data_IF_690575613167
#
_entry.id   IF_690575613167
#
_cell.length_a   1.000
_cell.length_b   1.000
_cell.length_c   1.000
_cell.angle_alpha   90.00
_cell.angle_beta   90.00
_cell.angle_gamma   90.00
#
_symmetry.space_group_name_H-M   'P 1'
#
loop_
_entity.id
_entity.type
_entity.pdbx_description
1 polymer ?
#
# COMPACT_ATOMS: atom_id res chain seq x y z
N UNK A 1 25.22 7.67 -2.05
CA UNK A 1 25.04 6.50 -1.85
C UNK A 1 25.58 5.58 -0.14
N UNK A 2 26.58 6.03 0.44
CA UNK A 2 26.94 5.68 1.49
C UNK A 2 25.67 5.61 2.85
N UNK A 3 24.87 6.77 2.46
CA UNK A 3 24.22 6.70 3.60
C UNK A 3 22.71 6.13 3.00
N UNK A 4 22.46 5.31 2.39
CA UNK A 4 21.33 4.67 1.60
C UNK A 4 21.52 2.82 2.27
N UNK A 5 23.17 2.54 2.34
CA UNK A 5 23.49 1.42 2.44
C UNK A 5 22.99 0.96 4.45
N UNK A 6 22.93 2.42 4.64
CA UNK A 6 23.14 2.16 6.66
C UNK A 6 21.66 2.05 6.41
N UNK A 7 20.61 2.31 5.71
CA UNK A 7 19.51 2.50 6.16
C UNK A 7 18.46 1.07 5.83
N UNK A 8 19.56 0.24 4.85
CA UNK A 8 19.26 -1.19 3.83
C UNK A 8 18.43 -1.91 5.07
N UNK A 9 18.87 -2.04 6.03
CA UNK A 9 18.30 -2.85 7.15
C UNK A 9 17.20 -2.65 8.03
N UNK A 10 17.00 -1.66 8.41
CA UNK A 10 15.86 -0.23 8.59
C UNK A 10 14.25 -1.13 7.63
N UNK A 11 14.93 -0.66 6.64
CA UNK A 11 13.93 -1.10 5.32
C UNK A 11 13.86 -2.04 5.13
N UNK A 12 14.50 -3.49 5.08
CA UNK A 12 14.18 -4.77 5.38
C UNK A 12 13.65 -5.11 6.56
N UNK A 13 13.64 -4.94 7.98
CA UNK A 13 13.09 -5.25 8.85
C UNK A 13 11.50 -4.84 8.99
N UNK A 14 11.40 -3.46 8.60
CA UNK A 14 10.23 -2.90 8.30
C UNK A 14 9.34 -3.82 7.61
N UNK A 15 10.00 -4.29 5.98
CA UNK A 15 9.29 -4.98 5.06
C UNK A 15 9.12 -6.32 5.45
N UNK A 16 9.64 -7.55 6.79
CA UNK A 16 9.65 -8.07 6.91
C UNK A 16 8.49 -8.14 7.45
N UNK A 17 8.46 -7.54 8.41
CA UNK A 17 7.07 -7.15 9.67
C UNK A 17 5.64 -6.77 8.64
N UNK A 18 5.76 -5.97 8.27
CA UNK A 18 4.34 -5.25 6.69
C UNK A 18 3.87 -6.97 6.25
N UNK A 19 4.97 -7.60 5.89
CA UNK A 19 4.46 -8.79 4.71
C UNK A 19 3.74 -10.45 5.98
N UNK A 20 4.86 -10.10 7.45
CA UNK A 20 4.11 -10.98 8.15
C UNK A 20 3.44 -10.78 8.42
N UNK A 21 2.48 -9.31 8.65
CA UNK A 21 1.32 -9.08 9.49
C UNK A 21 0.26 -9.00 7.96
N UNK A 22 0.59 -9.03 6.74
CA UNK A 22 -0.30 -9.23 5.53
C UNK A 22 -0.38 -10.91 5.53
N UNK A 23 0.81 -11.19 5.54
CA UNK A 23 0.07 -13.41 5.46
C UNK A 23 -0.39 -13.53 6.83
N UNK A 24 0.01 -12.84 8.08
CA UNK A 24 -0.74 -13.27 9.02
C UNK A 24 -2.58 -12.67 9.15
N UNK A 25 -2.61 -11.73 8.83
CA UNK A 25 -4.04 -10.86 8.73
C UNK A 25 -5.17 -11.26 7.87
N UNK A 26 -4.33 -12.51 6.53
CA UNK A 26 -5.54 -13.33 5.45
C UNK A 26 -5.43 -14.73 6.14
N UNK A 27 -4.12 -15.47 6.81
CA UNK A 27 -4.45 -16.57 7.18
C UNK A 27 -5.76 -16.79 8.60
N UNK A 28 -5.05 -15.42 8.94
CA UNK A 28 -5.82 -15.74 10.77
C UNK A 28 -6.98 -15.54 10.46
N UNK A 29 -7.81 -15.23 9.29
CA UNK A 29 -9.59 -15.08 9.08
C UNK A 29 -10.11 -16.52 9.12
N UNK A 30 -8.77 -17.55 8.79
CA UNK A 30 -9.64 -18.76 8.77
C UNK A 30 -9.31 -19.71 10.15
N UNK A 31 -8.68 -19.00 10.96
CA UNK A 31 -8.29 -19.66 11.99
C UNK A 31 -6.50 -20.08 11.84
N UNK A 32 -5.55 -19.85 11.26
CA UNK A 32 -4.59 -20.80 10.49
C UNK A 32 -3.73 -19.50 11.48
N UNK A 33 -3.02 -19.99 12.58
CA UNK A 33 -1.95 -19.55 12.73
C UNK A 33 -0.28 -19.38 11.70
N UNK A 34 -0.63 -18.95 10.97
CA UNK A 34 0.44 -18.99 9.48
C UNK A 34 2.06 -18.89 10.09
N UNK A 35 2.44 -18.78 11.30
CA UNK A 35 3.83 -18.48 12.01
C UNK A 35 4.26 -19.95 12.67
N UNK A 36 3.10 -21.50 12.49
CA UNK A 36 3.62 -22.21 13.01
C UNK A 36 3.93 -23.07 11.59
N UNK A 37 3.48 -22.76 10.42
CA UNK A 37 3.81 -23.35 8.99
C UNK A 37 4.74 -22.68 8.11
N UNK A 38 4.92 -21.56 8.03
CA UNK A 38 6.13 -20.86 7.28
C UNK A 38 7.43 -20.83 8.00
N UNK A 39 8.30 -20.74 6.24
CA UNK A 39 9.66 -20.84 6.66
C UNK A 39 9.82 -19.24 6.28
N UNK A 40 11.31 -18.86 7.03
CA UNK A 40 11.57 -17.49 7.03
C UNK A 40 11.81 -17.17 5.64
N UNK A 41 12.25 -18.04 4.50
CA UNK A 41 12.71 -17.59 3.58
C UNK A 41 11.12 -16.93 2.66
N UNK A 42 10.01 -18.14 2.78
CA UNK A 42 8.92 -17.57 1.91
C UNK A 42 8.25 -16.30 2.59
N UNK A 43 8.51 -16.33 3.82
CA UNK A 43 8.29 -14.86 4.33
C UNK A 43 8.73 -13.65 3.90
N UNK A 44 10.50 -13.78 3.37
CA UNK A 44 11.35 -12.67 2.57
C UNK A 44 10.56 -13.00 1.12
N UNK A 45 9.97 -14.11 0.45
CA UNK A 45 9.34 -14.09 -0.81
C UNK A 45 7.98 -13.57 -1.11
N UNK A 46 7.44 -13.99 0.24
CA UNK A 46 5.75 -13.01 -0.23
C UNK A 46 6.14 -11.41 -0.41
N UNK A 47 7.57 -10.85 -0.10
CA UNK A 47 7.51 -9.77 -0.41
C UNK A 47 7.85 -9.37 -1.81
N UNK A 48 8.40 -10.17 -2.73
CA UNK A 48 8.83 -10.25 -3.95
C UNK A 48 8.11 -9.21 -4.62
N UNK A 49 6.90 -9.86 -5.11
CA UNK A 49 5.59 -8.70 -5.57
C UNK A 49 5.73 -7.36 -4.96
N UNK A 50 5.95 -7.09 -4.01
CA UNK A 50 5.69 -5.67 -3.65
C UNK A 50 7.08 -4.55 -3.82
N UNK A 51 8.14 -5.50 -3.54
CA UNK A 51 9.88 -5.11 -3.62
C UNK A 51 9.44 -5.03 -5.53
N UNK A 52 8.68 -5.41 -5.64
CA UNK A 52 8.80 -4.97 -7.39
C UNK A 52 7.65 -4.01 -8.05
N UNK A 53 6.85 -3.66 -6.71
CA UNK A 53 5.87 -2.69 -7.45
C UNK A 53 6.52 -1.64 -7.04
N UNK A 54 7.15 -1.65 -5.54
CA UNK A 54 8.28 -0.48 -4.89
C UNK A 54 8.61 0.17 -5.90
N UNK A 55 9.90 -0.90 -6.20
CA UNK A 55 11.04 -0.79 -6.93
C UNK A 55 11.12 -0.03 -8.23
N UNK A 56 9.45 -0.46 -9.19
CA UNK A 56 8.88 0.02 -10.16
C UNK A 56 8.65 1.35 -10.07
N UNK A 57 7.67 1.62 -8.99
CA UNK A 57 7.43 3.08 -8.50
C UNK A 57 8.75 3.86 -8.58
N UNK A 58 9.60 3.85 -7.68
CA UNK A 58 10.98 4.43 -7.56
C UNK A 58 11.36 4.51 -8.48
N UNK A 59 11.84 3.39 -9.54
CA UNK A 59 12.83 3.61 -10.64
C UNK A 59 11.80 4.91 -11.38
N UNK A 60 10.50 4.66 -11.97
CA UNK A 60 9.22 5.56 -12.41
C UNK A 60 9.86 6.73 -11.85
N UNK A 61 9.50 6.84 -10.77
CA UNK A 61 9.71 8.10 -10.19
C UNK A 61 11.21 8.87 -10.49
N UNK A 62 12.16 8.42 -10.06
CA UNK A 62 13.85 8.22 -10.72
C UNK A 62 13.66 9.20 -12.17
N UNK A 63 13.45 8.10 -13.18
CA UNK A 63 13.57 8.29 -14.27
C UNK A 63 13.02 10.10 -14.87
N UNK A 64 11.55 10.37 -14.11
CA UNK A 64 10.68 11.36 -14.27
C UNK A 64 11.40 12.88 -13.89
N UNK A 65 12.26 12.22 -13.19
CA UNK A 65 12.75 13.68 -12.44
C UNK A 65 14.16 13.45 -13.25
N UNK A 66 14.40 12.51 -13.64
CA UNK A 66 16.07 12.84 -14.66
C UNK A 66 15.59 13.43 -16.22
N UNK A 67 14.46 13.01 -16.62
CA UNK A 67 13.92 13.88 -17.84
C UNK A 67 12.69 15.26 -17.83
N UNK A 68 12.87 15.07 -16.56
CA UNK A 68 12.22 16.34 -16.26
C UNK A 68 13.58 17.62 -15.91
N UNK A 69 14.41 17.21 -15.45
CA UNK A 69 15.64 18.21 -15.04
C UNK A 69 16.57 18.18 -16.36
N UNK A 70 16.35 17.26 -17.06
CA UNK A 70 17.25 17.58 -18.34
C UNK A 70 15.93 18.71 -19.64
N UNK A 71 15.07 18.48 -19.31
CA UNK A 71 14.09 19.51 -20.11
C UNK A 71 14.10 21.39 -19.09
N UNK A 72 14.77 20.76 -17.88
CA UNK A 72 14.57 22.24 -17.46
C UNK A 72 15.83 22.93 -17.46
N UNK A 73 16.51 22.31 -17.79
CA UNK A 73 18.18 22.94 -17.81
C UNK A 73 18.35 24.10 -19.47
N UNK A 74 17.55 23.55 -20.38
CA UNK A 74 17.23 24.07 -21.65
C UNK A 74 16.20 25.26 -21.40
N UNK A 75 15.79 25.46 -20.35
CA UNK A 75 14.41 26.68 -20.22
C UNK A 75 15.08 27.93 -19.36
N UNK A 76 15.87 27.72 -18.25
CA UNK A 76 16.57 28.20 -17.34
C UNK A 76 17.84 29.02 -17.59
N UNK A 77 18.49 29.20 -18.91
CA UNK A 77 19.06 29.90 -19.57
C UNK A 77 18.46 31.50 -20.27
N UNK A 78 17.02 31.45 -20.10
CA UNK A 78 16.63 32.95 -20.34
C UNK A 78 15.24 33.03 -19.45
N UNK A 79 15.66 34.01 -18.50
CA UNK A 79 14.71 34.79 -18.08
C UNK A 79 15.30 36.03 -17.43
N UNK A 80 15.19 37.48 -18.53
CA UNK A 80 15.25 38.58 -18.17
C UNK A 80 14.58 39.19 -16.63
N UNK A 81 15.98 39.82 -16.28
CA UNK A 81 15.51 40.73 -14.84
C UNK A 81 14.63 41.25 -15.46
N UNK A 82 13.10 41.52 -14.00
CA UNK A 82 12.59 42.67 -14.36
C UNK A 82 12.50 43.07 -13.17
N UNK A 83 13.33 44.25 -12.54
CA UNK A 83 13.35 44.79 -11.81
C UNK A 83 11.44 45.81 -11.82
N UNK A 84 10.89 45.94 -10.51
CA UNK A 84 9.83 46.82 -10.62
C UNK A 84 9.45 46.80 -9.08
N UNK A 85 10.17 47.96 -8.47
CA UNK A 85 9.31 49.13 -7.45
C UNK A 85 8.11 49.77 -7.67
N UNK A 86 6.87 49.73 -7.24
CA UNK A 86 6.49 50.98 -6.57
C UNK A 86 5.07 50.68 -5.94
N UNK A 87 4.82 51.09 -4.40
CA UNK A 87 4.32 51.07 -3.49
C UNK A 87 2.58 50.73 -3.86
N UNK A 88 2.36 50.02 -2.56
CA UNK A 88 0.66 50.70 -2.07
C UNK A 88 0.71 50.73 -0.74
N UNK A 89 0.34 51.92 -0.54
CA UNK A 89 -0.25 52.96 0.25
C UNK A 89 -1.08 51.66 1.77
N UNK A 90 -0.48 51.15 2.77
CA UNK A 90 -1.20 50.49 3.91
C UNK A 90 -1.94 51.77 4.53
N UNK A 91 -3.46 51.51 4.38
CA UNK A 91 -4.32 52.14 5.56
C UNK A 91 -4.59 51.06 6.23
N UNK A 92 -4.39 51.11 7.78
CA UNK A 92 -4.75 50.08 8.83
C UNK A 92 -5.68 49.13 8.59
N UNK A 93 -6.60 49.05 7.77
CA UNK A 93 -7.80 47.62 7.89
C UNK A 93 -7.99 46.98 8.80
N UNK A 94 -8.68 47.38 10.14
CA UNK A 94 -8.48 46.43 11.20
C UNK A 94 -9.35 45.18 11.36
N UNK A 95 -8.34 44.55 10.52
CA UNK A 95 -8.93 43.29 10.11
C UNK A 95 -9.08 41.71 11.03
N UNK A 96 -10.16 41.76 11.35
CA UNK A 96 -10.14 40.30 11.96
C UNK A 96 -9.15 39.36 12.34
N UNK A 97 -8.34 39.32 13.40
CA UNK A 97 -7.13 38.40 13.64
C UNK A 97 -7.64 36.87 13.30
N UNK A 98 -8.80 36.65 13.50
CA UNK A 98 -9.64 35.34 13.38
C UNK A 98 -9.75 35.15 11.48
N UNK A 99 -9.88 36.24 10.98
CA UNK A 99 -9.90 35.91 9.30
C UNK A 99 -8.66 35.62 8.82
N UNK A 100 -7.74 36.25 9.42
CA UNK A 100 -5.88 36.05 9.10
C UNK A 100 -6.05 34.56 9.24
N UNK A 101 -5.81 34.38 10.59
CA UNK A 101 -5.61 33.11 11.15
C UNK A 101 -6.37 31.58 10.09
N UNK A 102 -7.78 32.07 9.53
CA UNK A 102 -8.77 31.53 8.48
C UNK A 102 -7.75 31.11 7.35
N UNK A 103 -7.64 32.29 6.78
CA UNK A 103 -6.90 32.70 5.59
C UNK A 103 -5.40 31.99 5.56
N UNK A 104 -5.01 31.86 6.07
CA UNK A 104 -3.40 31.42 6.99
C UNK A 104 -3.73 29.85 6.65
N UNK A 105 -4.29 29.24 7.61
CA UNK A 105 -4.94 28.10 7.20
C UNK A 105 -5.26 27.34 6.15
N UNK A 106 -6.28 28.15 5.66
CA UNK A 106 -6.75 27.93 3.89
C UNK A 106 -5.26 27.88 3.06
N UNK A 107 -4.70 28.32 3.28
CA UNK A 107 -3.21 28.23 2.21
C UNK A 107 -2.20 27.21 2.93
N UNK A 108 -2.45 26.99 4.24
CA UNK A 108 -1.50 25.97 4.80
C UNK A 108 -1.80 24.50 3.82
N UNK A 109 -0.70 24.05 3.56
CA UNK A 109 -0.89 22.84 2.40
C UNK A 109 -1.37 21.39 3.27
N UNK A 110 -0.99 21.09 4.69
CA UNK A 110 -0.94 20.54 5.46
C UNK A 110 -2.48 20.53 5.96
N UNK A 111 -3.46 21.48 6.05
CA UNK A 111 -4.84 22.06 6.17
C UNK A 111 -5.69 20.68 4.83
N UNK A 112 -5.01 20.99 3.78
CA UNK A 112 -5.88 20.43 2.32
C UNK A 112 -5.44 19.02 2.27
N UNK A 113 -4.74 18.58 2.92
CA UNK A 113 -4.41 17.10 3.04
C UNK A 113 -4.95 16.50 3.97
N UNK A 114 -5.02 17.02 5.58
CA UNK A 114 -5.90 16.65 6.02
C UNK A 114 -7.49 16.56 5.86
N UNK A 115 -8.02 17.85 5.05
CA UNK A 115 -9.30 17.54 4.17
C UNK A 115 -9.52 16.63 3.32
N UNK A 116 -8.67 16.55 2.63
CA UNK A 116 -9.16 15.89 1.50
C UNK A 116 -8.83 14.28 1.86
N UNK A 117 -7.79 13.72 2.88
CA UNK A 117 -7.89 12.10 3.24
C UNK A 117 -9.55 12.27 4.11
N UNK A 118 -9.93 13.27 4.74
CA UNK A 118 -11.48 13.18 5.11
C UNK A 118 -12.76 12.80 4.33
N UNK A 119 -12.32 13.66 2.81
CA UNK A 119 -13.15 13.45 1.82
C UNK A 119 -12.38 12.29 1.30
N UNK A 120 -11.81 11.33 1.18
CA UNK A 120 -11.13 10.46 0.82
C UNK A 120 -11.97 9.01 1.35
N UNK A 121 -12.14 9.43 2.95
CA UNK A 121 -12.56 8.27 3.72
C UNK A 121 -14.11 7.88 3.72
N UNK A 122 -14.86 9.67 3.35
CA UNK A 122 -16.14 9.73 3.40
C UNK A 122 -16.89 8.98 2.36
N UNK A 123 -16.22 9.58 1.02
CA UNK A 123 -16.14 8.47 -0.80
C UNK A 123 -16.13 7.42 -0.11
N UNK A 124 -15.28 6.65 -0.11
CA UNK A 124 -15.28 5.27 1.14
C UNK A 124 -16.21 4.81 1.64
N UNK A 125 -16.85 5.55 2.50
CA UNK A 125 -17.85 4.93 3.41
C UNK A 125 -18.98 4.84 2.07
N UNK A 126 -19.25 6.22 1.47
CA UNK A 126 -20.43 6.29 0.60
C UNK A 126 -20.87 4.83 -0.45
N UNK A 127 -18.83 4.89 -1.09
CA UNK A 127 -19.09 3.75 -2.05
C UNK A 127 -19.42 2.21 -1.45
N UNK A 128 -19.12 2.16 0.18
CA UNK A 128 -18.85 0.96 0.93
C UNK A 128 -20.43 0.49 0.74
N UNK A 129 -21.49 1.67 0.39
CA UNK A 129 -23.02 1.25 0.60
C UNK A 129 -23.39 0.61 -0.68
N UNK A 130 -22.64 1.02 -1.59
CA UNK A 130 -22.94 0.15 -3.25
C UNK A 130 -22.14 -1.01 -3.70
N UNK A 131 -20.89 -1.07 -3.10
CA UNK A 131 -20.09 -2.56 -3.17
C UNK A 131 -19.59 -2.95 -2.43
N UNK A 132 -19.41 -4.50 -2.50
CA UNK A 132 -18.87 -4.87 -1.38
C UNK A 132 -17.48 -4.87 -1.09
N UNK A 133 -16.75 -5.00 0.27
CA UNK A 133 -16.15 -4.92 0.37
C UNK A 133 -14.56 -5.07 -0.64
N UNK A 134 -14.64 -6.26 -0.77
CA UNK A 134 -13.52 -6.57 -1.96
C UNK A 134 -13.52 -6.24 -2.67
N UNK A 135 -14.54 -5.93 -3.61
CA UNK A 135 -14.49 -4.90 -5.07
C UNK A 135 -13.82 -3.79 -4.78
N UNK A 136 -13.47 -3.17 -3.63
CA UNK A 136 -13.27 -1.81 -3.02
C UNK A 136 -11.50 -1.92 -3.22
N UNK A 137 -11.16 -3.06 -3.45
CA UNK A 137 -9.39 -3.82 -3.22
C UNK A 137 -8.58 -2.11 -4.69
N UNK A 138 -9.05 -2.11 -5.37
CA UNK A 138 -8.34 -1.27 -6.24
C UNK A 138 -8.64 0.37 -5.96
N UNK A 139 -9.89 0.28 -5.47
CA UNK A 139 -9.93 1.76 -4.84
C UNK A 139 -9.10 2.39 -3.93
N UNK A 140 -9.17 1.43 -2.59
CA UNK A 140 -8.06 1.84 -1.70
C UNK A 140 -6.19 1.96 -2.47
N UNK A 141 -5.82 1.11 -2.86
CA UNK A 141 -4.86 1.49 -3.99
C UNK A 141 -4.72 2.51 -4.56
N UNK A 142 -6.00 3.57 -5.17
CA UNK A 142 -6.14 4.35 -5.86
C UNK A 142 -5.71 5.44 -4.79
N UNK A 143 -6.85 5.38 -3.70
CA UNK A 143 -6.31 6.46 -2.75
C UNK A 143 -5.43 6.64 -2.14
N UNK A 144 -4.47 5.18 -1.93
CA UNK A 144 -3.15 5.55 -1.04
C UNK A 144 -2.46 6.27 -2.35
N UNK A 145 -2.60 5.86 -3.78
CA UNK A 145 -1.83 6.62 -4.48
C UNK A 145 -1.75 8.11 -4.79
N UNK A 146 -2.82 8.44 -4.37
CA UNK A 146 -3.50 9.84 -4.54
C UNK A 146 -2.91 10.41 -3.41
N UNK A 147 -2.89 9.83 -2.29
CA UNK A 147 -2.50 10.61 -0.73
C UNK A 147 -1.05 10.63 -1.03
N UNK A 148 -0.36 9.54 -1.26
CA UNK A 148 1.20 9.66 -1.48
C UNK A 148 1.34 10.52 -2.73
N UNK A 149 0.54 10.90 -3.62
CA UNK A 149 0.97 12.22 -4.78
C UNK A 149 0.84 13.24 -4.01
N UNK A 150 -0.49 13.29 -3.75
CA UNK A 150 -0.24 14.86 -2.56
C UNK A 150 0.66 15.18 -1.46
N UNK A 151 1.19 14.17 -0.70
CA UNK A 151 2.38 14.35 -0.03
C UNK A 151 3.33 15.03 -0.39
N UNK A 152 3.89 14.25 -1.74
CA UNK A 152 5.13 15.03 -2.52
C UNK A 152 4.96 16.52 -3.19
N UNK A 153 3.24 16.32 -3.73
CA UNK A 153 3.14 18.01 -4.48
C UNK A 153 2.87 18.59 -3.50
N UNK A 154 3.27 18.67 -2.10
CA UNK A 154 2.91 19.78 -0.94
C UNK A 154 4.49 20.25 -0.56
N UNK A 155 4.60 18.87 -0.51
CA UNK A 155 6.79 19.11 -0.21
C UNK A 155 7.08 19.61 -1.38
N UNK A 156 6.78 19.58 -2.83
CA UNK A 156 7.15 20.19 -3.88
C UNK A 156 6.62 21.66 -3.55
N UNK A 157 5.37 22.41 -3.82
CA UNK A 157 5.12 23.53 -3.66
C UNK A 157 5.46 24.61 -2.44
N UNK A 158 6.17 23.76 -1.09
CA UNK A 158 6.34 24.27 -0.09
C UNK A 158 7.82 24.60 0.00
N UNK A 159 8.77 24.09 -1.19
CA UNK A 159 10.00 24.07 -1.95
C UNK A 159 10.88 23.59 -0.11
N UNK A 160 9.89 22.80 0.55
CA UNK A 160 10.92 21.88 2.26
C UNK A 160 11.17 21.03 1.26
N UNK A 161 11.68 20.74 -0.08
CA UNK A 161 12.31 19.19 -0.24
C UNK A 161 13.81 19.41 0.11
N UNK A 162 14.46 20.18 0.82
CA UNK A 162 15.72 19.73 1.60
C UNK A 162 15.43 19.53 2.84
N UNK A 163 14.18 19.72 3.25
CA UNK A 163 13.58 18.86 4.56
C UNK A 163 13.69 17.39 4.53
N UNK A 164 12.71 17.44 3.35
CA UNK A 164 12.29 15.77 2.92
C UNK A 164 13.70 15.30 2.73
N UNK A 165 15.00 15.55 1.80
CA UNK A 165 16.01 14.73 1.66
C UNK A 165 17.08 14.68 3.00
N UNK A 166 16.71 15.46 3.92
CA UNK A 166 17.30 15.33 5.14
C UNK A 166 16.45 14.57 5.96
N UNK A 167 15.30 14.33 5.64
CA UNK A 167 14.39 13.40 6.49
C UNK A 167 13.52 12.42 5.68
N UNK A 168 14.76 11.87 5.15
CA UNK A 168 14.48 10.75 3.65
C UNK A 168 13.82 9.46 4.35
N UNK A 169 14.73 8.90 5.85
CA UNK A 169 14.02 7.83 6.20
C UNK A 169 12.51 8.07 6.70
N UNK A 170 12.44 9.36 7.90
CA UNK A 170 11.39 9.03 8.51
C UNK A 170 10.10 9.10 7.02
N UNK A 171 9.86 9.95 5.52
CA UNK A 171 9.71 9.69 4.91
C UNK A 171 9.00 8.01 4.16
N UNK A 172 10.31 7.71 4.27
CA UNK A 172 10.17 5.89 3.59
C UNK A 172 9.65 5.37 4.28
N UNK A 173 9.29 5.74 5.93
CA UNK A 173 8.65 4.77 7.30
C UNK A 173 7.52 5.11 6.70
N UNK A 174 6.94 6.73 6.40
CA UNK A 174 5.52 6.82 6.26
C UNK A 174 5.10 6.32 4.57
N UNK A 175 5.97 6.35 3.86
CA UNK A 175 5.39 5.43 2.54
C UNK A 175 5.45 3.88 2.88
N UNK A 176 6.30 3.62 3.58
CA UNK A 176 6.01 1.96 3.85
C UNK A 176 4.69 1.60 4.66
N UNK A 177 4.16 2.58 5.75
CA UNK A 177 3.22 2.68 6.69
C UNK A 177 1.84 2.76 5.64
N UNK A 178 2.05 3.72 4.76
CA UNK A 178 0.70 3.74 3.69
C UNK A 178 0.63 2.60 3.02
N UNK A 179 1.60 1.91 2.23
CA UNK A 179 1.65 1.10 1.07
C UNK A 179 1.44 -0.14 1.84
N UNK A 180 2.16 -0.50 2.90
CA UNK A 180 2.17 -1.61 3.83
C UNK A 180 0.20 -1.82 4.26
N UNK A 181 -0.24 -0.48 4.82
CA UNK A 181 -1.39 -0.47 5.51
C UNK A 181 -2.87 -0.99 4.06
N UNK A 182 -2.19 -0.31 2.98
CA UNK A 182 -3.12 -0.80 1.79
C UNK A 182 -2.86 -2.00 1.43
N UNK A 183 -2.15 -2.59 1.28
CA UNK A 183 -1.68 -4.10 1.50
C UNK A 183 -2.22 -5.06 2.12
N UNK A 184 -2.34 -4.90 3.13
CA UNK A 184 -2.91 -5.27 4.12
C UNK A 184 -4.50 -5.09 4.24
N UNK A 185 -4.89 -4.29 3.98
CA UNK A 185 -6.16 -4.27 3.91
C UNK A 185 -6.69 -4.85 2.56
N UNK A 186 -6.17 -5.00 1.62
CA UNK A 186 -6.44 -6.07 0.26
C UNK A 186 -6.61 -6.90 0.22
N UNK A 187 -5.42 -7.51 1.12
CA UNK A 187 -5.43 -9.14 1.68
C UNK A 187 -6.78 -9.34 3.02
N UNK A 188 -7.08 -8.49 3.78
CA UNK A 188 -8.24 -9.11 4.19
C UNK A 188 -9.23 -8.57 3.60
N UNK A 189 -9.41 -8.13 2.11
CA UNK A 189 -10.54 -8.79 1.35
C UNK A 189 -10.47 -9.90 0.60
N UNK A 190 -9.24 -10.03 0.28
CA UNK A 190 -8.91 -11.41 -0.61
C UNK A 190 -9.73 -12.52 0.63
N UNK A 191 -9.38 -12.78 1.98
CA UNK A 191 -9.81 -13.46 2.78
C UNK A 191 -11.29 -13.26 3.10
N UNK A 192 -11.92 -12.05 2.68
CA UNK A 192 -13.64 -12.29 2.94
C UNK A 192 -14.20 -13.11 1.83
N UNK A 193 -13.75 -12.59 0.66
CA UNK A 193 -13.83 -13.29 -0.77
C UNK A 193 -13.92 -14.59 -1.16
N UNK A 194 -12.77 -15.24 -0.44
CA UNK A 194 -12.67 -16.60 -0.35
C UNK A 194 -13.96 -17.27 0.49
N UNK A 195 -13.95 -16.71 1.30
CA UNK A 195 -15.00 -16.77 2.67
C UNK A 195 -16.56 -16.86 2.37
N UNK A 196 -16.89 -15.59 1.33
CA UNK A 196 -18.15 -15.99 0.50
C UNK A 196 -17.97 -16.91 -0.62
N UNK A 197 -17.37 -17.65 -1.06
CA UNK A 197 -17.36 -18.72 -1.89
C UNK A 197 -16.26 -18.30 -3.35
N UNK A 198 -15.83 -17.56 -3.36
CA UNK A 198 -15.29 -17.13 -4.83
C UNK A 198 -13.40 -17.30 -4.12
N UNK A 199 -12.99 -18.87 -4.67
CA UNK A 199 -11.98 -19.07 -4.36
C UNK A 199 -10.87 -18.55 -4.96
N UNK A 200 -9.48 -18.47 -4.69
CA UNK A 200 -8.48 -18.03 -5.75
C UNK A 200 -8.49 -19.36 -6.72
N UNK A 201 -8.54 -20.64 -6.61
CA UNK A 201 -8.26 -21.28 -7.31
C UNK A 201 -8.84 -22.47 -7.35
N UNK A 202 -9.19 -23.27 -7.80
CA UNK A 202 -9.55 -24.67 -7.68
C UNK A 202 -8.62 -25.81 -7.66
N UNK A 203 -8.39 -26.65 -6.93
CA UNK A 203 -7.74 -27.81 -6.72
C UNK A 203 -8.16 -29.12 -6.47
N UNK A 204 -7.26 -29.89 -6.80
CA UNK A 204 -7.55 -31.68 -7.30
C UNK A 204 -6.45 -32.61 -6.49
N UNK A 205 -5.92 -33.03 -5.59
CA UNK A 205 -5.18 -33.91 -5.18
C UNK A 205 -5.54 -35.28 -4.73
N UNK A 206 -4.72 -36.43 -4.54
CA UNK A 206 -5.07 -37.35 -3.89
C UNK A 206 -4.16 -37.67 -2.77
N UNK A 207 -4.36 -38.46 -2.14
CA UNK A 207 -3.86 -38.70 -0.88
C UNK A 207 -4.40 -39.95 -0.09
N UNK A 208 -3.66 -40.70 0.75
CA UNK A 208 -4.04 -42.37 0.66
C UNK A 208 -4.70 -42.93 -0.16
N UNK A 209 -4.41 -42.91 -1.53
CA UNK A 209 -6.09 -43.86 -2.50
C UNK A 209 -7.46 -42.60 -3.03
N UNK A 210 -7.47 -41.74 -2.11
CA UNK A 210 -8.63 -40.71 -2.04
C UNK A 210 -8.16 -39.46 -2.58
N UNK A 211 -9.17 -38.86 -3.52
CA UNK A 211 -9.06 -37.93 -4.37
C UNK A 211 -10.15 -36.81 -3.46
N UNK A 212 -8.92 -35.42 -3.04
CA UNK A 212 -9.88 -33.90 -2.59
C UNK A 212 -9.91 -33.09 -3.48
N UNK A 213 -11.05 -33.10 -3.64
CA UNK A 213 -11.23 -31.90 -4.80
C UNK A 213 -12.12 -30.21 -3.95
N UNK A 214 -11.53 -29.50 -4.25
CA UNK A 214 -12.37 -28.16 -4.14
C UNK A 214 -13.24 -27.86 -4.29
N UNK A 215 -13.92 -27.65 -4.31
CA UNK A 215 -15.44 -26.80 -4.95
C UNK A 215 -16.35 -25.82 -3.88
N UNK A 216 -17.26 -25.76 -4.29
CA UNK A 216 -18.85 -24.41 -3.48
C UNK A 216 -18.45 -24.49 -1.70
N UNK A 217 -18.36 -25.61 -1.14
CA UNK A 217 -18.23 -25.73 0.33
C UNK A 217 -16.57 -25.79 0.68
N UNK A 218 -15.73 -26.19 0.13
CA UNK A 218 -14.42 -27.01 -0.09
C UNK A 218 -13.42 -25.73 -0.74
N UNK A 219 -13.16 -25.04 0.04
CA UNK A 219 -11.68 -23.94 -1.11
C UNK A 219 -11.04 -24.14 -0.59
N UNK A 220 -9.89 -23.77 -1.93
CA UNK A 220 -8.90 -23.54 -1.43
C UNK A 220 -8.29 -22.29 -0.60
N UNK A 221 -7.84 -22.21 -0.02
CA UNK A 221 -6.92 -20.64 0.63
C UNK A 221 -5.76 -20.14 0.32
N UNK A 222 -4.67 -21.29 0.33
CA UNK A 222 -3.36 -21.12 -0.05
C UNK A 222 -2.46 -22.41 0.36
N UNK A 223 -1.00 -22.21 0.09
CA UNK A 223 -0.50 -23.12 0.45
C UNK A 223 1.18 -22.25 0.88
N UNK A 224 1.81 -23.16 1.91
CA UNK A 224 3.07 -22.73 2.30
C UNK A 224 4.08 -23.97 1.38
N UNK A 225 5.46 -24.33 1.36
CA UNK A 225 6.36 -25.38 0.83
C UNK A 225 5.69 -26.76 1.43
N UNK A 226 5.42 -26.58 2.61
CA UNK A 226 5.51 -27.87 3.27
C UNK A 226 3.58 -28.21 4.27
N UNK A 227 2.79 -27.17 3.68
CA UNK A 227 1.53 -27.06 4.07
C UNK A 227 0.14 -26.86 3.14
N UNK A 228 -0.88 -27.22 2.68
CA UNK A 228 -1.51 -26.57 1.99
C UNK A 228 -3.02 -26.50 2.65
N UNK A 229 -3.68 -25.63 2.91
CA UNK A 229 -4.69 -25.23 3.75
C UNK A 229 -6.00 -24.76 2.57
N UNK A 230 -7.35 -25.91 3.68
CA UNK A 230 -8.05 -25.23 3.00
C UNK A 230 -9.64 -24.83 3.76
N UNK A 231 -10.43 -24.51 3.54
CA UNK A 231 -11.47 -24.16 4.12
C UNK A 231 -12.71 -24.43 3.75
N UNK A 232 -13.48 -25.02 4.44
CA UNK A 232 -14.58 -25.56 4.60
C UNK A 232 -15.82 -24.78 4.95
N UNK A 233 -16.54 -24.41 4.21
CA UNK A 233 -17.47 -23.21 4.42
C UNK A 233 -18.46 -23.66 5.23
N UNK A 234 -18.72 -25.24 5.30
CA UNK A 234 -19.94 -25.72 5.87
C UNK A 234 -20.17 -26.00 7.56
N UNK A 235 -18.38 -25.55 7.89
CA UNK A 235 -18.74 -25.78 9.27
C UNK A 235 -17.61 -24.96 10.00
N UNK A 236 -16.97 -23.74 9.05
CA UNK A 236 -16.29 -22.46 9.35
C UNK A 236 -15.00 -23.42 9.64
N UNK A 237 -14.47 -24.27 9.02
CA UNK A 237 -13.38 -25.00 9.85
C UNK A 237 -12.29 -25.01 8.43
N UNK A 238 -10.98 -25.07 9.32
CA UNK A 238 -9.62 -25.24 8.05
C UNK A 238 -9.49 -26.63 8.34
N UNK A 239 -8.90 -27.10 7.40
CA UNK A 239 -7.87 -28.53 7.04
C UNK A 239 -6.82 -28.41 6.68
N UNK A 240 -5.57 -28.50 7.83
CA UNK A 240 -4.15 -28.57 6.98
C UNK A 240 -3.73 -30.00 6.83
N UNK A 241 -3.51 -29.78 5.21
CA UNK A 241 -2.72 -31.63 4.76
C UNK A 241 -1.13 -31.03 4.59
N UNK A 242 -0.03 -31.80 4.90
CA UNK A 242 1.48 -31.79 4.86
C UNK A 242 0.99 -31.92 3.64
N UNK A 243 2.42 -31.24 2.55
CA UNK A 243 2.55 -31.73 1.06
C UNK A 243 3.32 -32.90 0.94
N UNK A 244 4.10 -33.18 2.23
CA UNK A 244 4.57 -34.87 1.65
C UNK A 244 3.33 -36.05 1.29
N UNK A 245 2.34 -35.74 2.09
CA UNK A 245 1.16 -36.56 1.96
C UNK A 245 0.40 -36.38 0.66
N UNK A 246 0.64 -35.68 -0.22
CA UNK A 246 -0.18 -35.31 -1.07
C UNK A 246 0.38 -35.76 -2.55
N UNK A 247 0.24 -36.62 -3.13
CA UNK A 247 -0.31 -37.21 -4.45
C UNK A 247 -0.46 -35.99 -5.50
N UNK A 248 0.19 -35.97 -6.74
CA UNK A 248 -0.20 -34.96 -7.88
C UNK A 248 -1.58 -33.84 -7.08
N UNK A 249 -0.83 -32.78 -6.97
CA UNK A 249 -1.43 -31.41 -7.01
C UNK A 249 -1.81 -30.68 -8.43
N UNK A 250 -2.75 -31.25 -8.96
CA UNK A 250 -3.81 -30.29 -10.24
C UNK A 250 -4.40 -28.63 -9.50
N UNK A 251 -3.68 -27.54 -10.04
CA UNK A 251 -4.30 -26.39 -10.04
C UNK A 251 -5.37 -25.87 -11.52
N UNK A 252 -7.17 -25.66 -11.39
CA UNK A 252 -7.49 -24.86 -12.25
C UNK A 252 -7.83 -23.65 -12.01
N UNK A 253 -7.33 -22.66 -12.76
CA UNK A 253 -7.85 -20.84 -12.38
C UNK A 253 -8.98 -20.73 -13.22
#
# INVERSE_FOLDING_TARGET
>A
MKRLITYLPLLTICLIYFGFNNLYGYYHEFGIEIYNYIGSAEIVMSFLPTIVVLGSFFYSAAYQNLVFMSKNDSKFAQRPDVSSEMEQEVTPVRRSRFKEYFYAMLYNTLFWFIVINILLSILRFVVLRYYIDWELQFFDLIVAAIRIGLLIGILYINRDFDWFLKNSILFSLICIYFIGSSISNFRAADAKKVKAGYPIAQISFSRNGSTVRTGKNLLYIGQTQTQLFLYNRKDSSTTIYKQSDIDSLNFRY
#
